data_IF_689029366870
#
_entry.id   IF_689029366870
#
_cell.length_a   1.000
_cell.length_b   1.000
_cell.length_c   1.000
_cell.angle_alpha   90.00
_cell.angle_beta   90.00
_cell.angle_gamma   90.00
#
_symmetry.space_group_name_H-M   'P 1'
#
loop_
_entity.id
_entity.type
_entity.pdbx_description
1 polymer ?
#
# COMPACT_ATOMS: atom_id res chain seq x y z
N UNK A 1 30.62 0.17 5.94
CA UNK A 1 29.04 -0.24 5.80
C UNK A 1 28.19 0.83 5.68
N UNK A 2 28.22 1.78 4.14
CA UNK A 2 27.00 2.86 3.46
C UNK A 2 26.03 2.76 3.52
N UNK A 3 25.56 3.55 4.27
CA UNK A 3 23.62 3.57 4.30
C UNK A 3 23.11 4.11 2.97
N UNK A 4 22.08 3.15 2.39
CA UNK A 4 21.98 2.92 1.06
C UNK A 4 20.09 2.61 1.63
N UNK A 5 19.44 4.30 2.00
CA UNK A 5 18.34 4.38 2.61
C UNK A 5 17.55 5.39 2.26
N UNK A 6 17.91 5.47 0.57
CA UNK A 6 17.47 7.53 0.32
C UNK A 6 15.57 7.11 0.18
N UNK A 7 15.24 7.43 0.74
CA UNK A 7 14.07 7.52 0.56
C UNK A 7 12.67 6.63 0.27
N UNK A 8 11.51 6.19 1.44
CA UNK A 8 10.63 5.17 1.13
C UNK A 8 9.44 6.25 0.64
N UNK A 9 8.45 5.84 -0.34
CA UNK A 9 7.56 6.06 -0.30
C UNK A 9 6.54 5.34 0.89
N UNK A 10 5.91 6.37 1.53
CA UNK A 10 4.51 5.15 1.89
C UNK A 10 3.36 5.28 1.28
N UNK A 11 3.18 3.73 0.53
CA UNK A 11 1.73 4.20 -0.26
C UNK A 11 0.56 3.65 0.75
N UNK A 12 0.07 4.91 1.05
CA UNK A 12 -1.60 4.16 2.31
C UNK A 12 -2.70 4.34 1.35
N UNK A 13 -3.15 3.19 1.02
CA UNK A 13 -4.09 3.19 0.17
C UNK A 13 -5.25 3.12 1.27
N UNK A 14 -6.21 3.70 0.28
CA UNK A 14 -7.82 3.57 0.84
C UNK A 14 -8.41 3.55 -0.66
N UNK A 15 -9.30 2.05 -0.11
CA UNK A 15 -10.70 1.94 -0.61
C UNK A 15 -11.29 1.51 -2.53
N UNK A 16 -10.87 0.34 -2.08
CA UNK A 16 -11.60 0.52 -3.88
C UNK A 16 -13.10 -0.14 -3.83
N UNK A 17 -14.54 0.01 -4.18
CA UNK A 17 -15.67 -0.15 -4.79
C UNK A 17 -15.42 -1.41 -5.87
N UNK A 18 -16.13 -2.43 -6.17
CA UNK A 18 -16.44 -3.42 -6.86
C UNK A 18 -17.43 -2.63 -7.72
N UNK A 19 -17.40 -1.76 -8.95
CA UNK A 19 -17.59 -1.44 -9.96
C UNK A 19 -17.82 -2.29 -10.85
N UNK A 20 -19.07 -3.25 -12.09
CA UNK A 20 -18.54 -4.29 -12.59
C UNK A 20 -18.15 -3.21 -14.17
N UNK A 21 -17.54 -4.24 -15.15
CA UNK A 21 -16.80 -3.53 -16.01
C UNK A 21 -17.59 -2.89 -16.83
N UNK A 22 -17.51 -1.36 -17.44
CA UNK A 22 -18.18 -0.90 -18.13
C UNK A 22 -18.96 0.36 -17.96
N UNK A 23 -17.76 1.48 -18.98
CA UNK A 23 -18.31 2.95 -18.67
C UNK A 23 -17.63 3.87 -18.01
N UNK A 24 -17.21 4.35 -18.28
CA UNK A 24 -16.80 6.25 -17.95
C UNK A 24 -16.07 6.16 -17.16
N UNK A 25 -14.51 7.24 -17.32
CA UNK A 25 -13.60 7.30 -16.13
C UNK A 25 -14.80 7.95 -15.40
N UNK A 26 -14.46 7.27 -13.78
CA UNK A 26 -14.50 7.73 -12.49
C UNK A 26 -13.13 7.74 -11.64
N UNK A 27 -12.15 8.50 -11.79
CA UNK A 27 -11.08 8.67 -11.14
C UNK A 27 -11.30 9.47 -9.57
N UNK A 28 -11.31 8.76 -8.74
CA UNK A 28 -10.81 8.71 -7.24
C UNK A 28 -11.30 10.02 -6.09
N UNK A 29 -11.62 10.98 -7.07
CA UNK A 29 -12.19 12.22 -6.18
C UNK A 29 -13.30 11.95 -5.55
N UNK A 30 -14.07 11.09 -6.01
CA UNK A 30 -15.20 10.81 -5.53
C UNK A 30 -15.55 10.05 -4.25
N UNK A 31 -14.35 9.03 -4.20
CA UNK A 31 -14.58 7.85 -3.00
C UNK A 31 -13.82 8.68 -1.98
N UNK A 32 -12.71 9.32 -2.26
CA UNK A 32 -12.20 10.38 -0.87
C UNK A 32 -13.35 11.30 -0.44
N UNK A 33 -13.96 11.76 -1.14
CA UNK A 33 -14.86 12.71 -0.82
C UNK A 33 -15.57 12.02 -0.12
N UNK A 34 -16.06 11.08 -0.24
CA UNK A 34 -17.58 10.04 0.76
C UNK A 34 -16.45 9.73 2.05
N UNK A 35 -15.58 8.69 2.05
CA UNK A 35 -14.34 8.77 3.08
C UNK A 35 -14.02 9.23 4.18
N UNK A 36 -13.75 10.57 3.53
CA UNK A 36 -13.19 11.53 3.97
C UNK A 36 -14.26 12.54 4.75
N UNK A 37 -15.85 12.16 4.96
CA UNK A 37 -17.21 12.92 4.77
C UNK A 37 -17.02 12.70 7.06
N UNK A 38 -16.36 11.71 7.15
CA UNK A 38 -15.79 12.19 8.37
C UNK A 38 -14.28 12.00 9.28
N UNK A 39 -13.44 11.33 8.03
CA UNK A 39 -12.02 11.61 9.14
C UNK A 39 -11.42 13.08 8.31
N UNK A 40 -10.70 13.24 9.00
CA UNK A 40 -10.09 14.53 9.05
C UNK A 40 -9.08 14.90 8.47
N UNK A 41 -8.38 13.58 7.84
CA UNK A 41 -6.86 13.21 7.39
C UNK A 41 -6.48 11.76 7.73
N UNK A 42 -5.55 10.91 7.05
CA UNK A 42 -5.12 9.83 6.34
C UNK A 42 -4.96 9.33 7.92
N UNK A 43 -4.49 10.23 8.64
CA UNK A 43 -3.85 9.74 10.22
C UNK A 43 -5.23 8.88 10.85
N UNK A 44 -6.07 9.42 10.56
CA UNK A 44 -7.12 9.54 11.46
C UNK A 44 -8.33 7.92 11.00
N UNK A 45 -7.53 7.50 9.76
CA UNK A 45 -8.23 6.36 8.84
C UNK A 45 -7.16 5.48 9.34
N UNK A 46 -5.57 5.31 9.35
CA UNK A 46 -5.04 4.79 9.98
C UNK A 46 -5.05 3.84 11.42
N UNK A 47 -5.09 5.16 11.93
CA UNK A 47 -5.62 4.81 13.71
C UNK A 47 -6.91 3.77 13.75
N UNK A 48 -7.85 4.02 12.87
CA UNK A 48 -9.14 3.50 12.91
C UNK A 48 -8.94 1.95 12.27
N UNK A 49 -8.35 1.59 11.47
CA UNK A 49 -7.80 0.62 10.64
C UNK A 49 -7.02 -0.47 11.44
N UNK A 50 -6.23 0.20 12.11
CA UNK A 50 -5.26 -0.52 13.36
C UNK A 50 -6.09 -0.83 14.86
N UNK A 51 -7.20 -0.20 15.15
CA UNK A 51 -7.82 -0.12 16.23
C UNK A 51 -8.90 -1.22 16.03
N UNK A 52 -9.52 -1.70 14.81
CA UNK A 52 -10.20 -2.87 14.25
C UNK A 52 -9.57 -3.83 14.71
N UNK A 53 -7.86 -4.20 14.15
CA UNK A 53 -7.32 -5.73 14.71
C UNK A 53 -6.71 -5.32 15.89
N UNK A 54 -6.77 -4.46 16.95
CA UNK A 54 -6.45 -4.13 17.88
C UNK A 54 -4.78 -3.96 17.95
N UNK A 55 -4.66 -3.76 16.36
CA UNK A 55 -2.84 -3.43 15.88
C UNK A 55 -2.17 -2.22 16.52
N UNK A 56 -2.84 -1.61 17.40
CA UNK A 56 -2.74 -0.09 18.16
C UNK A 56 -2.49 -0.31 19.79
N UNK A 57 -1.79 -0.16 20.34
CA UNK A 57 -1.93 -0.09 21.93
C UNK A 57 -3.42 1.15 22.38
N UNK A 58 -4.22 0.56 23.68
CA UNK A 58 -5.55 0.87 23.84
C UNK A 58 -5.42 2.53 23.84
N UNK A 59 -5.07 3.24 24.37
CA UNK A 59 -4.35 4.65 24.53
C UNK A 59 -4.20 5.38 23.55
N UNK A 60 -4.08 4.87 22.45
CA UNK A 60 -4.01 5.40 21.05
C UNK A 60 -4.79 4.70 20.24
N UNK A 61 -5.90 3.79 20.90
CA UNK A 61 -6.87 3.70 19.56
C UNK A 61 -7.87 4.21 19.99
N UNK A 62 -9.06 4.14 18.58
CA UNK A 62 -10.36 5.29 18.66
C UNK A 62 -11.28 4.55 18.06
N UNK A 63 -12.14 3.68 18.78
CA UNK A 63 -13.68 2.86 18.80
C UNK A 63 -14.59 3.53 17.64
N UNK A 64 -14.53 4.70 17.67
CA UNK A 64 -15.49 5.59 17.00
C UNK A 64 -14.50 5.75 15.53
N UNK A 65 -13.64 5.86 15.00
CA UNK A 65 -12.61 5.75 13.96
C UNK A 65 -12.78 4.23 13.38
N UNK A 66 -13.32 3.19 14.18
CA UNK A 66 -13.07 2.08 14.35
C UNK A 66 -14.45 1.50 13.40
N UNK A 67 -15.34 1.92 14.06
CA UNK A 67 -16.95 1.55 13.99
C UNK A 67 -17.48 2.62 12.92
N UNK A 68 -16.87 3.49 12.40
CA UNK A 68 -17.34 4.15 10.91
C UNK A 68 -16.61 3.96 9.92
N UNK A 69 -15.20 3.11 10.24
CA UNK A 69 -14.72 2.38 9.06
C UNK A 69 -15.49 1.25 8.56
N UNK A 70 -16.04 0.38 9.86
CA UNK A 70 -17.14 -0.75 9.79
C UNK A 70 -18.14 -0.18 8.92
N UNK A 71 -18.86 0.42 9.47
CA UNK A 71 -20.24 1.27 8.70
C UNK A 71 -19.92 1.38 7.18
N UNK A 72 -18.20 1.84 6.16
CA UNK A 72 -18.07 2.05 5.36
C UNK A 72 -18.19 1.09 4.75
N UNK A 73 -17.67 -0.32 5.33
CA UNK A 73 -16.99 -1.39 4.14
C UNK A 73 -18.92 -2.11 4.05
N UNK A 74 -19.82 -2.29 5.15
CA UNK A 74 -21.31 -2.46 5.09
C UNK A 74 -21.83 -2.13 3.57
N UNK A 75 -21.49 -0.67 3.12
CA UNK A 75 -21.66 0.10 1.75
C UNK A 75 -21.32 -0.70 0.52
N UNK A 76 -20.23 -1.27 0.80
CA UNK A 76 -19.22 -1.81 -0.48
C UNK A 76 -18.25 -1.22 -0.51
N UNK A 77 -17.43 -0.91 0.27
CA UNK A 77 -16.24 -0.34 0.36
C UNK A 77 -15.26 -1.81 0.30
N UNK A 78 -14.12 -2.24 0.34
CA UNK A 78 -13.38 -3.40 0.29
C UNK A 78 -12.18 -2.67 1.21
N UNK A 79 -12.42 -3.73 2.20
CA UNK A 79 -11.37 -3.57 3.49
C UNK A 79 -10.01 -3.96 2.92
N UNK A 80 -9.13 -3.06 3.17
CA UNK A 80 -7.39 -3.27 2.94
C UNK A 80 -7.15 -4.51 3.66
N UNK A 81 -6.43 -5.14 3.21
CA UNK A 81 -5.74 -6.60 3.99
C UNK A 81 -4.90 -6.22 5.18
N UNK A 82 -4.63 -6.95 5.47
CA UNK A 82 -3.82 -6.79 6.96
C UNK A 82 -2.87 -7.47 6.47
N UNK A 83 -1.47 -6.19 6.82
CA UNK A 83 -0.14 -7.64 6.55
C UNK A 83 0.04 -7.67 4.95
N UNK A 84 -0.94 -7.61 4.16
CA UNK A 84 -0.70 -7.93 2.59
C UNK A 84 -0.70 -6.90 1.49
N UNK A 85 0.19 -6.85 0.47
CA UNK A 85 -0.49 -6.20 -0.61
C UNK A 85 -1.72 -5.97 -1.02
N UNK A 86 -2.47 -5.26 -1.21
CA UNK A 86 -3.64 -4.86 -1.39
C UNK A 86 -3.71 -5.60 -2.92
N UNK A 87 -4.52 -6.91 -3.50
CA UNK A 87 -4.33 -7.15 -4.67
C UNK A 87 -4.83 -6.16 -6.04
N UNK A 88 -6.04 -5.37 -5.73
CA UNK A 88 -5.88 -4.52 -6.68
C UNK A 88 -4.81 -3.05 -6.43
N UNK A 89 -3.89 -3.26 -6.24
CA UNK A 89 -2.33 -2.11 -6.17
C UNK A 89 -1.25 -2.77 -7.05
N UNK A 90 -1.06 -3.99 -6.51
CA UNK A 90 0.19 -5.30 -6.90
C UNK A 90 0.05 -5.23 -8.66
N UNK A 91 -1.19 -5.45 -9.48
CA UNK A 91 -1.36 -5.35 -10.03
C UNK A 91 -0.62 -3.65 -11.39
N UNK A 92 -1.28 -2.83 -10.46
CA UNK A 92 -0.91 -1.93 -11.06
C UNK A 92 0.47 -1.38 -11.06
N UNK A 93 1.25 -1.82 -9.60
CA UNK A 93 2.70 -1.28 -9.16
C UNK A 93 3.50 -2.06 -10.36
N UNK A 94 2.95 -3.35 -10.47
CA UNK A 94 3.70 -4.60 -11.30
C UNK A 94 3.47 -3.62 -12.82
N UNK A 95 2.63 -3.46 -13.45
CA UNK A 95 2.77 -2.39 -14.49
C UNK A 95 2.87 -1.35 -15.00
N UNK A 96 3.40 -0.21 -13.85
CA UNK A 96 3.84 0.62 -13.55
C UNK A 96 5.83 0.17 -13.85
N UNK A 97 6.11 -0.88 -12.77
CA UNK A 97 7.61 -1.58 -12.97
C UNK A 97 7.75 -2.11 -14.09
N UNK A 98 6.89 -2.78 -14.73
CA UNK A 98 7.24 -3.42 -16.14
C UNK A 98 7.35 -1.87 -17.02
N UNK A 99 6.90 -1.20 -17.47
CA UNK A 99 6.63 -0.24 -18.01
C UNK A 99 8.08 0.88 -18.14
N UNK A 100 8.44 0.65 -17.11
CA UNK A 100 10.12 1.21 -16.55
C UNK A 100 11.23 0.18 -17.17
N UNK A 101 10.78 -0.87 -17.83
CA UNK A 101 11.68 -1.77 -18.22
C UNK A 101 11.89 -3.12 -17.47
N UNK A 102 11.87 -3.54 -16.34
CA UNK A 102 12.44 -4.40 -16.20
C UNK A 102 10.54 -5.36 -16.22
N UNK A 103 11.04 -6.86 -16.76
CA UNK A 103 10.92 -8.27 -17.11
C UNK A 103 10.35 -9.13 -16.07
N UNK A 104 11.55 -8.86 -14.90
CA UNK A 104 11.29 -10.05 -14.17
C UNK A 104 11.81 -9.05 -12.51
N UNK A 105 10.87 -9.91 -11.39
CA UNK A 105 10.90 -9.72 -10.14
C UNK A 105 11.45 -10.51 -9.36
N UNK A 106 11.87 -10.60 -8.18
CA UNK A 106 12.47 -11.71 -7.29
C UNK A 106 11.23 -11.23 -6.12
N UNK A 107 10.08 -12.62 -6.11
CA UNK A 107 8.79 -12.65 -4.92
C UNK A 107 9.59 -13.35 -3.96
N UNK A 108 9.90 -12.92 -2.43
CA UNK A 108 9.98 -13.82 -1.70
C UNK A 108 9.08 -13.64 -0.08
N UNK A 109 9.93 -14.64 0.43
CA UNK A 109 9.10 -14.42 1.74
C UNK A 109 8.93 -12.96 2.57
N UNK A 110 8.35 -13.03 3.83
CA UNK A 110 8.25 -12.16 4.34
C UNK A 110 9.94 -11.28 4.73
N UNK A 111 10.71 -12.65 5.26
CA UNK A 111 12.34 -11.93 5.47
C UNK A 111 12.90 -12.00 4.35
N UNK A 112 13.00 -12.14 3.05
CA UNK A 112 13.39 -12.04 1.39
C UNK A 112 14.66 -13.49 1.99
N UNK A 113 14.22 -14.61 2.45
CA UNK A 113 15.12 -15.71 2.71
C UNK A 113 15.05 -16.75 1.88
N UNK A 114 14.03 -17.24 1.89
CA UNK A 114 13.20 -17.74 -0.12
C UNK A 114 12.97 -16.75 -0.59
N UNK A 115 13.37 -17.01 -1.66
CA UNK A 115 13.03 -16.34 -2.96
C UNK A 115 13.05 -16.62 -4.55
N UNK A 116 11.80 -16.45 -5.27
CA UNK A 116 11.75 -16.68 -6.66
C UNK A 116 12.09 -15.69 -7.38
N UNK A 117 12.87 -16.09 -8.59
CA UNK A 117 12.62 -15.22 -9.58
C UNK A 117 11.32 -15.28 -10.50
N UNK A 118 10.62 -14.91 -10.60
CA UNK A 118 9.13 -14.61 -11.46
C UNK A 118 9.02 -13.32 -12.39
N UNK A 119 8.43 -13.81 -13.38
CA UNK A 119 8.26 -13.07 -14.61
C UNK A 119 6.66 -11.93 -14.32
N UNK A 120 7.05 -10.82 -14.52
CA UNK A 120 5.97 -9.73 -14.45
C UNK A 120 4.58 -10.16 -14.68
N UNK A 121 4.57 -10.65 -15.79
CA UNK A 121 3.22 -11.10 -16.60
C UNK A 121 2.23 -12.11 -15.46
N UNK A 122 3.19 -12.98 -15.11
CA UNK A 122 2.69 -14.19 -13.95
C UNK A 122 2.34 -13.63 -12.88
N UNK A 123 3.29 -12.30 -12.53
CA UNK A 123 2.79 -11.80 -11.22
C UNK A 123 1.60 -10.98 -11.68
N UNK A 124 1.18 -10.78 -12.87
CA UNK A 124 -0.14 -10.25 -13.09
C UNK A 124 -1.51 -11.24 -13.07
N UNK A 125 -1.58 -11.84 -13.84
CA UNK A 125 -2.17 -12.78 -14.24
C UNK A 125 -1.88 -13.93 -12.88
N UNK A 126 -1.73 -14.02 -11.85
CA UNK A 126 -1.77 -14.80 -11.08
C UNK A 126 -1.11 -14.37 -9.41
N UNK A 127 -1.93 -15.35 -8.27
CA UNK A 127 -2.17 -14.58 -7.56
C UNK A 127 -0.51 -15.67 -6.60
N UNK A 128 0.93 -14.69 -6.57
CA UNK A 128 1.84 -15.29 -6.17
C UNK A 128 2.92 -15.06 -5.09
N UNK A 129 2.36 -13.88 -4.95
CA UNK A 129 3.05 -13.15 -3.79
C UNK A 129 2.37 -13.75 -2.38
N UNK A 130 3.47 -14.51 -1.69
CA UNK A 130 2.71 -14.85 0.18
C UNK A 130 2.69 -14.08 0.57
N UNK A 131 1.84 -14.27 1.83
CA UNK A 131 1.18 -13.80 2.80
C UNK A 131 2.70 -12.91 3.77
N UNK A 132 2.25 -11.61 3.89
CA UNK A 132 3.57 -10.38 4.67
C UNK A 132 4.82 -10.69 3.05
N UNK A 133 4.63 -11.48 1.97
CA UNK A 133 5.88 -11.19 0.80
C UNK A 133 6.18 -10.16 0.44
N UNK A 134 7.42 -10.18 -0.10
CA UNK A 134 8.27 -8.85 -0.31
C UNK A 134 8.33 -9.14 -1.93
N UNK A 135 8.20 -7.82 -2.64
CA UNK A 135 8.76 -7.66 -4.25
C UNK A 135 9.88 -7.14 -4.49
N UNK A 136 11.32 -7.10 -5.28
CA UNK A 136 11.86 -6.64 -5.22
C UNK A 136 12.34 -6.65 -6.54
N UNK A 137 13.08 -5.80 -7.32
CA UNK A 137 13.78 -4.98 -8.76
C UNK A 137 15.61 -6.35 -8.50
N UNK A 138 15.59 -6.62 -9.33
CA UNK A 138 16.94 -8.23 -9.41
C UNK A 138 18.31 -6.83 -9.03
N UNK A 139 18.37 -5.22 -9.19
CA UNK A 139 19.49 -4.77 -8.95
C UNK A 139 18.72 -4.28 -7.59
N UNK A 140 17.87 -4.44 -6.82
CA UNK A 140 17.57 -3.90 -5.51
C UNK A 140 17.36 -2.38 -5.44
N UNK A 141 17.35 -1.79 -7.10
CA UNK A 141 16.77 -0.30 -6.67
C UNK A 141 15.14 -0.11 -6.40
N UNK A 142 13.95 -1.26 -6.25
CA UNK A 142 13.17 -1.02 -5.53
C UNK A 142 12.46 -2.34 -5.07
N UNK A 143 12.05 -1.49 -4.10
CA UNK A 143 11.21 -2.97 -3.12
C UNK A 143 9.93 -2.22 -2.84
N UNK A 144 8.71 -3.51 -2.75
CA UNK A 144 7.44 -3.52 -2.33
C UNK A 144 7.63 -4.94 -1.28
N UNK A 145 6.69 -4.18 -0.29
CA UNK A 145 6.55 -4.94 1.08
C UNK A 145 5.37 -3.98 2.17
N UNK A 146 5.04 -4.84 3.02
CA UNK A 146 3.75 -4.29 4.25
C UNK A 146 4.92 -4.81 5.53
N UNK A 147 3.87 -4.22 6.14
CA UNK A 147 4.02 -3.99 7.57
C UNK A 147 2.85 -5.09 8.07
N UNK A 148 3.41 -6.13 8.77
CA UNK A 148 2.32 -7.21 8.76
C UNK A 148 0.97 -7.08 9.49
N UNK A 149 1.12 -6.17 10.82
CA UNK A 149 0.18 -5.68 11.79
C UNK A 149 -0.26 -4.24 11.40
N UNK A 150 -0.30 -3.86 10.12
CA UNK A 150 -1.41 -2.70 8.91
C UNK A 150 -1.61 -2.45 7.73
N UNK A 151 -2.22 -1.85 7.48
CA UNK A 151 -2.82 -2.01 6.67
C UNK A 151 -2.29 -1.16 5.17
N UNK A 152 -1.15 -0.79 5.19
CA UNK A 152 -0.38 0.10 4.24
C UNK A 152 1.02 -0.68 3.66
N UNK A 153 1.10 -0.14 2.54
CA UNK A 153 2.09 -0.98 1.88
C UNK A 153 3.55 0.19 1.68
N UNK A 154 4.59 -0.53 1.46
CA UNK A 154 5.85 0.50 1.46
C UNK A 154 6.39 -0.04 0.27
N UNK A 155 6.47 1.54 -0.77
CA UNK A 155 7.74 1.25 -1.58
C UNK A 155 8.61 1.89 -1.79
N UNK A 156 9.91 1.19 -1.88
CA UNK A 156 11.60 1.92 -1.24
C UNK A 156 12.27 1.47 -2.53
N UNK A 157 12.42 3.46 -2.76
CA UNK A 157 13.42 3.51 -3.95
C UNK A 157 13.55 4.53 -3.95
N UNK A 158 14.54 5.18 -4.84
CA UNK A 158 15.03 6.31 -5.12
C UNK A 158 13.60 7.10 -5.25
N UNK A 159 13.83 8.43 -5.20
CA UNK A 159 12.79 9.58 -5.54
C UNK A 159 12.34 9.84 -7.03
N UNK A 160 13.64 9.65 -7.29
CA UNK A 160 13.37 9.34 -8.96
C UNK A 160 12.76 8.47 -9.83
N UNK A 161 12.95 7.17 -8.78
CA UNK A 161 12.31 5.76 -9.57
C UNK A 161 10.74 6.06 -9.20
N UNK A 162 10.60 6.23 -7.83
CA UNK A 162 8.94 6.50 -7.59
C UNK A 162 8.57 7.97 -8.38
N UNK A 163 9.00 8.57 -8.20
CA UNK A 163 8.66 9.53 -9.38
C UNK A 163 7.76 8.99 -10.92
N UNK A 164 8.92 8.47 -11.33
CA UNK A 164 8.83 7.63 -12.92
C UNK A 164 7.43 6.59 -12.66
N UNK A 165 7.52 5.88 -11.80
CA UNK A 165 5.86 5.29 -11.18
C UNK A 165 5.06 5.76 -11.21
N UNK A 166 4.82 7.14 -10.55
CA UNK A 166 3.93 7.88 -10.19
C UNK A 166 3.78 8.87 -11.75
N UNK A 167 4.48 9.07 -12.38
CA UNK A 167 4.22 9.28 -13.63
C UNK A 167 3.41 7.99 -14.87
N UNK A 168 3.43 7.30 -14.69
CA UNK A 168 2.73 6.16 -15.20
C UNK A 168 1.38 5.64 -14.39
N UNK A 169 0.97 5.95 -12.96
CA UNK A 169 0.24 5.56 -12.88
C UNK A 169 -0.10 6.34 -11.23
N UNK A 170 -1.34 7.24 -10.78
CA UNK A 170 -1.46 7.70 -9.86
C UNK A 170 -1.45 6.75 -8.84
N UNK A 171 -0.46 6.86 -7.61
CA UNK A 171 -0.50 6.32 -6.25
C UNK A 171 -0.58 7.29 -5.45
N UNK A 172 -1.64 7.07 -4.04
CA UNK A 172 -1.88 7.47 -3.34
C UNK A 172 -1.00 7.55 -1.97
N UNK A 173 -0.25 8.20 -1.36
CA UNK A 173 0.87 7.57 -0.57
C UNK A 173 1.40 9.58 0.33
N UNK A 174 2.69 9.05 0.75
CA UNK A 174 3.34 10.32 1.33
C UNK A 174 4.70 9.59 1.19
N UNK A 175 6.32 10.62 1.15
CA UNK A 175 7.25 10.43 1.33
C UNK A 175 7.54 10.32 2.79
N UNK A 176 8.13 9.14 3.23
CA UNK A 176 9.43 8.87 4.37
C UNK A 176 10.21 10.00 4.76
N UNK A 177 10.34 10.24 5.96
CA UNK A 177 11.32 11.03 5.94
C UNK A 177 12.15 10.20 7.26
N UNK A 178 13.15 10.27 7.83
CA UNK A 178 14.06 9.52 8.60
C UNK A 178 13.29 9.68 9.89
N UNK A 179 12.47 10.26 9.88
CA UNK A 179 11.45 10.71 10.95
C UNK A 179 10.33 9.52 10.98
N UNK A 180 9.58 9.38 10.16
CA UNK A 180 8.85 8.78 9.60
C UNK A 180 8.73 6.83 10.26
N UNK A 181 7.82 7.11 11.23
CA UNK A 181 7.79 5.31 12.11
C UNK A 181 6.58 4.56 11.39
N UNK A 182 6.82 3.35 11.89
CA UNK A 182 5.50 2.37 11.14
C UNK A 182 4.42 3.06 11.74
N UNK A 183 3.97 3.63 13.03
CA UNK A 183 3.05 3.73 13.51
C UNK A 183 3.01 5.40 12.85
N UNK A 184 3.05 5.88 11.70
CA UNK A 184 2.81 7.03 11.37
C UNK A 184 1.44 7.99 11.74
N UNK A 185 0.61 7.30 11.63
CA UNK A 185 -0.96 7.66 11.94
C UNK A 185 -1.05 8.49 12.98
N UNK A 186 -0.19 8.02 14.58
CA UNK A 186 -0.22 9.25 15.27
C UNK A 186 1.08 10.21 15.44
N UNK A 187 1.29 10.55 14.60
CA UNK A 187 2.53 11.89 14.16
C UNK A 187 1.60 12.92 13.02
N UNK A 188 2.15 13.82 13.12
CA UNK A 188 1.96 14.61 11.90
C UNK A 188 2.20 14.06 10.62
N UNK A 189 2.28 13.84 9.90
CA UNK A 189 2.95 13.62 8.56
C UNK A 189 3.08 14.46 7.37
#
# INVERSE_FOLDING_TARGET
MKSVLGLTAWINWLWQCPIPRQHEGWYWVGLFKRTVQGFKNIAEIDVGLRTRIHGIKEKFANEEFANRLNDLFDENIICPPEGDIPPLLENRIYSAIKTLGHEWLWVADEFGTERKLTWIDDLIEKDLVSSHGCVFTHDHSLLITTHWDSHCSFLCSSKDIIEKILSVDNFEGFYCSPKTEVYWGLYEV
#
